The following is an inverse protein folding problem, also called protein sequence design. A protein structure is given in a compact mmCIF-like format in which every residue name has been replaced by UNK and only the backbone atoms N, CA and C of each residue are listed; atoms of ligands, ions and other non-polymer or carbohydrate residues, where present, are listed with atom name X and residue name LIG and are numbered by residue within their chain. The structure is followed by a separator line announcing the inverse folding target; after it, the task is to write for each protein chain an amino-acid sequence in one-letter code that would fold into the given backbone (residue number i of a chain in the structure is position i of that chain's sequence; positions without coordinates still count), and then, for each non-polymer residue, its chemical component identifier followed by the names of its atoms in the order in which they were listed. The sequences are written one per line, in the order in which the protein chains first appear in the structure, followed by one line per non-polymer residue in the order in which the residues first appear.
data_IF_963953710204
#
_entry.id   IF_963953710204
#
_cell.length_a   1.000
_cell.length_b   1.000
_cell.length_c   1.000
_cell.angle_alpha   90.00
_cell.angle_beta   90.00
_cell.angle_gamma   90.00
#
_symmetry.space_group_name_H-M   'P 1'
#
loop_
_entity.id
_entity.type
_entity.pdbx_description
1 polymer ?
#
# COMPACT_ATOMS: atom_id res chain seq x y z
N UNK A 1 2.75 5.03 -6.42
CA UNK A 1 3.30 4.94 -8.06
C UNK A 1 3.50 6.34 -8.74
N UNK A 2 4.39 6.12 -9.42
CA UNK A 2 5.02 7.26 -10.68
C UNK A 2 3.75 7.81 -11.48
N UNK A 3 3.81 8.75 -11.58
CA UNK A 3 2.63 9.35 -12.47
C UNK A 3 3.55 9.24 -13.79
N UNK A 4 2.69 9.31 -14.79
CA UNK A 4 3.07 8.99 -16.08
C UNK A 4 3.97 10.14 -16.65
N UNK A 5 3.49 11.57 -16.13
CA UNK A 5 4.08 12.97 -16.58
C UNK A 5 5.55 12.95 -15.87
N UNK A 6 5.82 12.49 -14.87
CA UNK A 6 6.68 12.51 -13.79
C UNK A 6 7.86 11.70 -15.19
N UNK A 7 7.23 10.82 -15.61
CA UNK A 7 8.26 9.31 -15.86
C UNK A 7 8.55 9.87 -17.90
N UNK A 8 7.77 10.59 -18.21
CA UNK A 8 8.32 11.06 -19.48
C UNK A 8 8.96 12.27 -19.41
N UNK A 9 8.57 13.15 -18.35
CA UNK A 9 9.46 14.52 -18.06
C UNK A 9 10.70 14.18 -17.99
N UNK A 10 11.43 13.20 -17.39
CA UNK A 10 12.45 12.06 -17.21
C UNK A 10 13.00 11.62 -18.36
N UNK A 11 12.24 11.39 -19.08
CA UNK A 11 12.42 11.08 -20.62
C UNK A 11 12.86 12.15 -21.21
N UNK A 12 12.49 13.35 -21.39
CA UNK A 12 12.17 14.28 -22.08
C UNK A 12 14.00 15.05 -21.90
N UNK A 13 14.17 15.05 -20.35
CA UNK A 13 15.07 15.65 -19.37
C UNK A 13 16.34 15.01 -20.15
N UNK A 14 16.44 13.51 -20.19
CA UNK A 14 17.52 12.85 -20.28
C UNK A 14 17.60 12.84 -21.62
N UNK A 15 17.32 12.60 -22.76
CA UNK A 15 17.23 12.94 -23.95
C UNK A 15 17.81 14.26 -24.56
N UNK A 16 17.38 15.08 -23.84
CA UNK A 16 18.13 16.57 -23.67
C UNK A 16 19.52 16.32 -23.11
N UNK A 17 20.03 16.22 -22.08
CA UNK A 17 20.97 16.08 -21.41
C UNK A 17 22.04 15.29 -21.95
N UNK A 18 21.55 14.35 -23.02
CA UNK A 18 22.74 13.14 -23.52
C UNK A 18 22.55 13.88 -24.92
N UNK A 19 22.13 14.79 -25.78
CA UNK A 19 21.79 14.80 -27.02
C UNK A 19 21.91 13.45 -27.32
N UNK A 20 20.38 12.78 -27.03
CA UNK A 20 20.27 11.69 -28.24
C UNK A 20 18.43 11.12 -27.76
N UNK A 21 18.12 11.51 -28.96
CA UNK A 21 16.43 11.21 -29.03
C UNK A 21 16.07 9.36 -29.11
N UNK A 22 17.31 8.59 -28.37
CA UNK A 22 16.76 7.39 -28.08
C UNK A 22 15.90 7.26 -26.50
N UNK A 23 15.28 6.88 -26.17
CA UNK A 23 14.34 6.63 -24.89
C UNK A 23 15.24 6.67 -23.83
N UNK A 24 14.71 7.37 -22.87
CA UNK A 24 15.66 7.41 -21.89
C UNK A 24 17.26 8.23 -21.90
N UNK A 25 17.50 8.96 -23.06
CA UNK A 25 18.69 9.40 -23.74
C UNK A 25 19.73 8.51 -23.96
N UNK A 26 19.46 6.86 -24.30
CA UNK A 26 19.94 5.90 -24.17
C UNK A 26 20.04 5.37 -23.00
N UNK A 27 20.02 5.45 -21.77
CA UNK A 27 20.30 5.42 -20.76
C UNK A 27 19.32 3.73 -20.25
N UNK A 28 20.25 2.71 -19.74
CA UNK A 28 19.40 1.30 -19.48
C UNK A 28 18.55 1.82 -17.82
N UNK A 29 16.92 1.28 -18.21
CA UNK A 29 16.01 2.06 -17.21
C UNK A 29 15.72 0.73 -17.07
N UNK A 30 15.84 0.11 -15.60
CA UNK A 30 14.36 -0.93 -14.73
C UNK A 30 13.69 -0.13 -14.52
N UNK A 31 12.15 -0.37 -14.48
CA UNK A 31 10.96 -0.11 -13.75
C UNK A 31 11.12 -1.75 -12.79
N UNK A 32 10.66 -1.23 -11.72
CA UNK A 32 9.96 -2.13 -10.98
C UNK A 32 8.68 -1.94 -9.99
N UNK A 33 7.89 -3.03 -10.02
CA UNK A 33 6.40 -2.72 -9.74
C UNK A 33 5.63 -3.66 -9.96
N UNK A 34 4.51 -3.69 -9.19
CA UNK A 34 3.31 -4.16 -9.52
C UNK A 34 2.20 -3.79 -9.69
N UNK A 35 1.83 -3.63 -10.85
CA UNK A 35 0.25 -3.16 -11.56
C UNK A 35 -0.89 -3.48 -10.56
N UNK A 36 -1.30 -4.94 -10.25
CA UNK A 36 -1.94 -5.34 -8.74
C UNK A 36 -2.08 -3.92 -7.76
N UNK A 37 -0.78 -3.25 -7.32
CA UNK A 37 -0.83 -2.59 -6.28
C UNK A 37 -1.91 -0.67 -6.99
N UNK A 38 -1.69 -0.27 -5.92
CA UNK A 38 -2.19 1.07 -5.95
C UNK A 38 -2.22 1.96 -7.11
N UNK A 39 -3.09 2.33 -8.22
CA UNK A 39 -2.78 3.01 -8.73
C UNK A 39 -2.36 4.74 -8.53
N UNK A 40 -2.01 5.22 -9.89
CA UNK A 40 -1.51 6.65 -9.60
C UNK A 40 -2.77 7.60 -8.92
N UNK A 41 -2.24 8.11 -7.61
CA UNK A 41 -3.68 8.87 -7.32
C UNK A 41 -3.58 10.47 -7.84
N UNK A 42 -5.15 10.55 -8.44
CA UNK A 42 -5.51 11.98 -9.07
C UNK A 42 -6.63 12.71 -7.89
N UNK A 43 -6.05 13.38 -7.25
CA UNK A 43 -7.01 14.27 -6.16
C UNK A 43 -8.31 15.36 -7.02
N UNK A 44 -9.65 14.47 -7.05
CA UNK A 44 -11.11 15.44 -7.47
C UNK A 44 -11.17 14.31 -8.96
N UNK A 45 -10.14 13.69 -9.44
CA UNK A 45 -10.16 13.03 -10.70
C UNK A 45 -10.99 11.55 -10.78
N UNK A 46 -11.30 11.03 -12.13
CA UNK A 46 -12.32 10.23 -11.89
C UNK A 46 -11.61 8.87 -12.03
N UNK A 47 -12.10 7.88 -12.73
CA UNK A 47 -11.10 6.55 -12.95
C UNK A 47 -10.70 6.78 -14.31
N UNK A 48 -11.22 7.35 -15.22
CA UNK A 48 -10.53 7.79 -16.40
C UNK A 48 -9.17 8.63 -16.40
N UNK A 49 -9.00 9.55 -15.41
CA UNK A 49 -8.05 9.96 -14.98
C UNK A 49 -7.09 9.08 -14.29
N UNK A 50 -7.43 8.47 -13.40
CA UNK A 50 -6.43 7.34 -12.82
C UNK A 50 -5.91 6.78 -13.79
N UNK A 51 -6.43 6.36 -14.76
CA UNK A 51 -6.19 5.32 -15.80
C UNK A 51 -4.93 6.14 -17.11
N UNK A 52 -5.41 7.51 -17.17
CA UNK A 52 -4.07 8.48 -18.41
C UNK A 52 -2.97 8.33 -17.32
N UNK A 53 -3.15 9.05 -16.28
CA UNK A 53 -2.18 9.21 -15.31
C UNK A 53 -1.20 7.89 -14.87
N UNK A 54 -1.64 6.63 -15.42
CA UNK A 54 -0.68 5.40 -15.13
C UNK A 54 0.43 5.29 -15.95
N UNK A 55 1.43 5.04 -16.06
CA UNK A 55 2.65 4.34 -16.75
C UNK A 55 2.06 3.64 -18.11
N UNK A 56 0.77 2.62 -17.94
CA UNK A 56 0.74 1.85 -18.73
C UNK A 56 -0.21 2.96 -19.84
N UNK A 57 -0.39 4.04 -19.76
CA UNK A 57 -1.14 4.59 -21.12
C UNK A 57 0.01 5.46 -21.82
N UNK A 58 1.22 5.41 -21.12
CA UNK A 58 2.18 5.80 -21.78
C UNK A 58 3.10 5.20 -23.17
N UNK A 59 3.34 5.99 -23.91
CA UNK A 59 3.55 5.25 -25.26
C UNK A 59 5.20 5.01 -25.04
N UNK A 60 6.14 5.40 -24.00
CA UNK A 60 7.17 4.73 -23.61
C UNK A 60 6.86 3.31 -23.02
N UNK A 61 5.75 3.11 -22.43
CA UNK A 61 5.23 1.71 -21.98
C UNK A 61 5.72 0.70 -22.87
N UNK A 62 5.13 0.90 -24.59
CA UNK A 62 5.19 0.47 -25.56
C UNK A 62 6.95 -0.52 -26.26
N UNK A 63 8.02 0.53 -25.28
CA UNK A 63 9.26 0.36 -25.77
C UNK A 63 10.02 -0.73 -24.84
N UNK A 64 8.89 -0.99 -23.37
CA UNK A 64 9.48 -1.50 -22.61
C UNK A 64 9.19 -2.82 -22.39
N UNK A 65 10.62 -4.15 -21.93
CA UNK A 65 10.80 -5.37 -22.02
C UNK A 65 10.14 -5.53 -20.80
N UNK A 66 9.16 -6.40 -21.07
CA UNK A 66 8.46 -7.24 -19.69
C UNK A 66 9.33 -8.45 -19.04
N UNK A 67 9.61 -8.51 -17.87
CA UNK A 67 10.26 -9.70 -16.87
C UNK A 67 9.35 -9.64 -15.92
N UNK A 68 9.03 -11.07 -15.62
CA UNK A 68 8.09 -11.39 -14.42
C UNK A 68 9.12 -12.25 -13.29
N UNK A 69 8.72 -12.01 -12.11
CA UNK A 69 9.09 -12.44 -10.79
C UNK A 69 7.97 -13.35 -10.83
N UNK A 70 8.00 -14.78 -10.41
CA UNK A 70 6.99 -15.72 -10.44
C UNK A 70 6.99 -16.57 -8.48
N UNK A 71 7.98 -15.98 -8.41
CA UNK A 71 7.68 -16.79 -6.96
C UNK A 71 7.60 -15.85 -6.19
N UNK A 72 6.85 -15.77 -5.13
CA UNK A 72 6.48 -15.36 -3.85
C UNK A 72 7.16 -15.66 -2.60
N UNK A 73 7.88 -14.98 -2.48
CA UNK A 73 9.05 -14.92 -1.27
C UNK A 73 8.80 -14.41 0.01
N UNK A 74 7.48 -13.41 0.17
CA UNK A 74 7.14 -13.27 1.29
C UNK A 74 6.02 -14.45 2.37
N UNK A 75 5.28 -14.68 1.44
CA UNK A 75 4.53 -15.99 2.16
C UNK A 75 4.60 -17.25 1.57
N UNK A 76 6.06 -17.06 1.12
CA UNK A 76 6.42 -19.14 0.74
C UNK A 76 5.66 -19.62 1.81
N UNK A 77 5.86 -19.56 3.25
CA UNK A 77 5.47 -20.45 3.55
C UNK A 77 4.18 -21.07 4.20
N UNK A 78 3.76 -19.95 3.58
CA UNK A 78 1.86 -20.46 3.36
C UNK A 78 1.35 -20.35 2.06
N UNK A 79 1.13 -21.76 1.85
CA UNK A 79 0.83 -21.56 -0.06
C UNK A 79 -0.76 -21.79 -0.30
N UNK A 80 -1.60 -21.60 0.84
CA UNK A 80 -2.87 -21.59 0.83
C UNK A 80 -3.24 -19.88 0.73
N UNK A 81 -2.63 -19.24 1.64
CA UNK A 81 -2.85 -17.64 1.97
C UNK A 81 -2.03 -16.86 0.70
N UNK A 82 -1.09 -17.72 -0.14
CA UNK A 82 -0.34 -17.36 -0.94
C UNK A 82 -0.94 -17.45 -2.50
N UNK A 83 -2.16 -18.58 -2.94
CA UNK A 83 -2.92 -18.87 -3.78
C UNK A 83 -3.96 -17.69 -3.40
N UNK A 84 -4.81 -17.63 -2.60
CA UNK A 84 -5.51 -16.48 -2.31
C UNK A 84 -5.59 -15.55 -2.86
N UNK A 85 -4.10 -15.03 -2.30
CA UNK A 85 -3.67 -13.57 -2.63
C UNK A 85 -3.64 -12.98 -4.06
N UNK A 86 -2.95 -14.17 -4.62
CA UNK A 86 -2.68 -14.31 -6.32
C UNK A 86 -4.00 -14.13 -6.83
N UNK A 87 -5.15 -15.03 -6.31
CA UNK A 87 -6.68 -14.86 -7.13
C UNK A 87 -7.28 -13.79 -6.92
N UNK A 88 -6.72 -13.28 -6.04
CA UNK A 88 -7.51 -11.23 -5.54
C UNK A 88 -6.28 -10.73 -6.24
N UNK A 89 -5.24 -10.62 -6.60
CA UNK A 89 -4.49 -9.92 -7.09
C UNK A 89 -4.52 -9.45 -8.91
N UNK A 90 -4.98 -10.76 -8.79
CA UNK A 90 -5.22 -10.95 -10.62
C UNK A 90 -6.58 -10.70 -11.13
N UNK A 91 -7.90 -10.52 -9.83
CA UNK A 91 -8.70 -10.29 -10.43
C UNK A 91 -9.76 -11.89 -10.66
N UNK A 92 -8.82 -12.77 -9.94
CA UNK A 92 -9.56 -13.89 -10.89
C UNK A 92 -10.29 -14.67 -9.46
N UNK A 93 -10.24 -14.13 -8.85
CA UNK A 93 -11.10 -14.04 -7.25
C UNK A 93 -12.78 -14.80 -7.52
N UNK A 94 -13.75 -15.38 -6.76
CA UNK A 94 -14.90 -15.34 -6.97
C UNK A 94 -15.52 -14.57 -6.56
N UNK A 95 -16.15 -13.67 -7.48
CA UNK A 95 -17.37 -12.60 -6.45
C UNK A 95 -18.66 -13.43 -6.00
N UNK A 96 -19.17 -12.37 -5.10
CA UNK A 96 -20.32 -12.76 -4.01
C UNK A 96 -21.28 -11.61 -5.00
N UNK A 97 -21.06 -10.45 -5.36
CA UNK A 97 -21.50 -9.23 -5.46
C UNK A 97 -21.02 -8.01 -5.32
N UNK A 98 -21.46 -7.07 -6.33
CA UNK A 98 -21.11 -6.23 -7.18
C UNK A 98 -19.42 -5.63 -7.00
N UNK A 99 -18.30 -6.73 -7.45
CA UNK A 99 -17.45 -7.09 -7.48
C UNK A 99 -16.97 -6.98 -6.35
N UNK A 100 -17.19 -7.46 -4.93
CA UNK A 100 -16.64 -8.07 -3.73
C UNK A 100 -16.65 -9.38 -3.72
N UNK A 101 -15.52 -10.01 -3.21
CA UNK A 101 -15.10 -10.87 -2.73
C UNK A 101 -15.21 -11.09 -1.43
N UNK A 102 -15.31 -12.90 -1.28
CA UNK A 102 -15.40 -12.97 0.48
C UNK A 102 -13.87 -13.78 1.17
N UNK A 103 -14.04 -12.78 1.93
CA UNK A 103 -12.92 -12.99 2.70
C UNK A 103 -13.05 -14.37 3.70
N UNK A 104 -12.05 -15.28 3.76
CA UNK A 104 -11.78 -16.42 4.10
C UNK A 104 -12.07 -16.09 5.70
N UNK A 105 -13.02 -16.71 6.51
CA UNK A 105 -13.48 -16.91 8.03
C UNK A 105 -12.14 -16.73 8.79
N UNK A 106 -11.30 -17.44 8.72
CA UNK A 106 -9.82 -17.25 9.37
C UNK A 106 -8.90 -15.73 9.36
N UNK A 107 -9.43 -15.54 8.50
CA UNK A 107 -9.25 -13.81 8.13
C UNK A 107 -9.78 -13.01 8.77
N UNK A 108 -11.01 -13.14 9.68
CA UNK A 108 -11.87 -12.07 10.04
C UNK A 108 -12.59 -11.88 11.16
N UNK A 109 -11.89 -10.11 11.40
CA UNK A 109 -12.62 -10.15 12.75
C UNK A 109 -13.81 -9.92 13.05
N UNK A 110 -14.46 -10.71 13.66
CA UNK A 110 -16.15 -10.55 13.88
C UNK A 110 -16.93 -9.26 14.18
N UNK A 111 -17.78 -8.64 13.32
CA UNK A 111 -17.97 -6.73 13.98
C UNK A 111 -18.86 -7.27 14.75
N UNK A 112 -18.83 -7.18 16.06
CA UNK A 112 -19.98 -6.57 17.40
C UNK A 112 -21.08 -5.10 17.38
N UNK A 113 -19.60 -4.19 17.79
CA UNK A 113 -19.90 -2.81 17.40
C UNK A 113 -18.86 -1.78 17.59
N UNK A 114 -18.99 -0.32 17.30
CA UNK A 114 -17.69 0.10 16.42
C UNK A 114 -16.38 0.04 17.70
N UNK A 115 -16.79 0.77 18.90
CA UNK A 115 -15.43 0.55 19.92
C UNK A 115 -15.27 -0.54 20.36
N UNK A 116 -15.93 -1.37 20.62
CA UNK A 116 -15.45 -2.84 21.13
C UNK A 116 -14.60 -3.63 19.75
N UNK A 117 -15.35 -3.62 18.78
CA UNK A 117 -14.71 -4.75 17.50
C UNK A 117 -12.82 -3.91 17.43
N UNK A 118 -12.85 -2.62 17.85
CA UNK A 118 -11.51 -1.63 17.78
C UNK A 118 -10.81 -2.13 18.89
N UNK A 119 -11.32 -2.14 19.74
CA UNK A 119 -10.46 -2.19 20.92
C UNK A 119 -9.92 -4.02 20.94
N UNK A 120 -10.76 -4.86 20.17
CA UNK A 120 -10.93 -6.09 20.23
C UNK A 120 -9.70 -6.44 19.29
N UNK A 121 -9.70 -5.58 17.88
CA UNK A 121 -8.49 -5.76 17.18
C UNK A 121 -7.51 -5.38 17.37
N UNK A 122 -7.31 -4.34 18.45
CA UNK A 122 -6.18 -3.82 19.04
C UNK A 122 -5.85 -4.89 19.95
N UNK A 123 -6.41 -5.68 20.63
CA UNK A 123 -5.83 -6.73 21.77
C UNK A 123 -5.27 -7.81 21.14
N UNK A 124 -5.64 -8.28 19.64
CA UNK A 124 -5.77 -9.08 18.95
C UNK A 124 -3.87 -8.89 18.20
N UNK A 125 -4.20 -7.41 18.19
CA UNK A 125 -2.58 -7.22 16.95
C UNK A 125 -1.11 -6.84 18.27
N UNK A 126 -1.86 -6.03 19.31
CA UNK A 126 -1.45 -5.43 20.26
C UNK A 126 -1.36 -6.54 21.85
N UNK A 127 -0.95 -7.57 22.50
CA UNK A 127 -1.81 -8.11 23.31
C UNK A 127 -1.42 -7.42 24.56
N UNK A 128 -0.55 -6.79 24.54
CA UNK A 128 0.76 -6.44 25.48
C UNK A 128 1.42 -4.85 25.18
N UNK A 129 0.98 -3.96 25.69
CA UNK A 129 1.83 -2.51 25.23
C UNK A 129 2.79 -2.59 26.09
N UNK A 130 2.99 -3.14 27.22
CA UNK A 130 4.14 -2.82 28.24
C UNK A 130 5.20 -4.01 27.54
N UNK A 131 5.55 -4.74 26.81
CA UNK A 131 6.11 -5.10 26.08
C UNK A 131 6.92 -4.09 25.03
N UNK A 132 6.16 -2.99 24.73
CA UNK A 132 7.33 -2.09 24.12
C UNK A 132 8.49 -1.08 25.00
N UNK A 133 7.69 -1.64 26.56
CA UNK A 133 9.19 -0.79 27.31
C UNK A 133 10.26 -1.71 27.94
N UNK A 134 9.97 -2.90 27.72
CA UNK A 134 10.69 -4.10 28.46
C UNK A 134 11.04 -4.85 27.15
N UNK A 135 10.57 -5.49 26.82
CA UNK A 135 11.29 -5.94 25.11
C UNK A 135 10.40 -5.58 23.89
N UNK A 136 10.97 -4.55 23.31
CA UNK A 136 10.58 -3.84 21.61
C UNK A 136 10.18 -5.02 20.77
N UNK A 137 11.60 -5.89 20.76
CA UNK A 137 11.47 -6.65 19.53
C UNK A 137 10.42 -8.11 19.35
N UNK A 138 9.65 -7.94 20.63
CA UNK A 138 8.54 -8.93 20.43
C UNK A 138 7.30 -8.03 19.83
N UNK A 139 7.19 -6.71 19.84
CA UNK A 139 5.91 -5.79 19.26
C UNK A 139 6.95 -5.42 18.16
N UNK A 140 7.92 -5.34 17.22
CA UNK A 140 7.81 -4.53 16.28
C UNK A 140 7.66 -4.90 14.77
N UNK A 141 6.70 -6.46 14.37
CA UNK A 141 6.25 -6.78 13.82
C UNK A 141 4.92 -6.56 13.50
N UNK A 142 4.49 -5.74 14.25
CA UNK A 142 2.79 -5.90 14.08
C UNK A 142 2.47 -4.23 13.60
N UNK A 143 1.09 -4.62 12.76
CA UNK A 143 0.69 -2.99 12.57
C UNK A 143 -0.81 -3.07 11.96
N UNK A 144 -1.74 -2.36 12.36
CA UNK A 144 -3.00 -2.24 11.71
C UNK A 144 -2.95 -1.14 10.60
N UNK A 145 -3.76 -1.54 9.72
CA UNK A 145 -3.98 -0.65 8.28
C UNK A 145 -5.27 -0.19 8.43
N UNK A 146 -5.53 1.06 8.13
CA UNK A 146 -7.13 1.17 7.67
C UNK A 146 -6.83 2.10 6.78
N UNK A 147 -7.91 1.73 5.77
CA UNK A 147 -7.97 2.56 4.38
C UNK A 147 -8.25 4.45 4.45
N UNK A 148 -8.51 4.70 5.48
CA UNK A 148 -8.99 6.32 5.44
C UNK A 148 -7.88 6.57 6.89
N UNK A 149 -7.39 7.63 7.04
CA UNK A 149 -6.64 8.34 8.04
C UNK A 149 -7.65 8.71 9.03
N UNK A 150 -9.01 8.84 8.91
CA UNK A 150 -9.73 9.41 10.38
C UNK A 150 -9.70 7.88 11.16
N UNK A 151 -9.71 6.82 10.25
CA UNK A 151 -10.10 5.48 11.27
C UNK A 151 -8.35 5.22 11.90
N UNK A 152 -7.38 5.74 10.96
CA UNK A 152 -5.96 5.99 11.72
C UNK A 152 -5.89 6.44 13.15
N UNK A 153 -6.53 7.68 12.83
CA UNK A 153 -6.37 9.19 13.91
C UNK A 153 -6.98 7.84 14.85
N UNK A 154 -8.45 7.75 14.84
CA UNK A 154 -9.77 7.33 15.98
C UNK A 154 -8.49 5.83 16.51
N UNK A 155 -7.65 4.59 15.82
CA UNK A 155 -7.42 3.59 16.51
C UNK A 155 -5.74 4.32 17.07
N UNK A 156 -5.16 5.40 16.64
CA UNK A 156 -3.91 5.69 17.16
C UNK A 156 -4.64 6.56 18.89
N UNK A 157 -5.60 7.02 18.85
CA UNK A 157 -5.84 7.89 19.86
C UNK A 157 -6.26 6.46 20.91
N UNK A 158 -6.76 5.78 20.71
CA UNK A 158 -7.21 4.52 21.68
C UNK A 158 -5.58 4.04 21.79
N UNK A 159 -4.44 3.48 20.99
CA UNK A 159 -3.90 3.03 21.41
C UNK A 159 -2.25 3.70 21.98
N UNK A 160 -2.41 4.99 22.25
CA UNK A 160 -1.96 6.47 22.74
C UNK A 160 -2.32 6.26 24.27
N UNK A 161 -3.62 6.16 24.67
CA UNK A 161 -4.40 6.01 25.75
C UNK A 161 -4.03 5.14 26.51
N UNK A 162 -3.35 3.42 25.93
CA UNK A 162 -3.93 2.29 26.12
C UNK A 162 -2.04 2.04 26.69
N UNK A 163 -1.10 3.30 25.88
CA UNK A 163 -0.08 3.16 25.79
C UNK A 163 0.97 3.70 27.32
N UNK A 164 1.76 2.54 28.04
CA UNK A 164 2.25 2.86 28.95
C UNK A 164 3.02 3.95 28.89
N UNK A 165 3.03 5.33 29.97
CA UNK A 165 4.20 6.32 29.93
C UNK A 165 2.96 7.30 30.31
N UNK A 166 4.35 8.62 30.45
CA UNK A 166 3.65 10.65 30.31
C UNK A 166 3.16 10.49 28.87
N UNK A 167 1.60 10.95 28.96
CA UNK A 167 1.37 11.88 27.38
C UNK A 167 1.94 12.90 27.07
N UNK A 168 2.72 13.32 25.89
CA UNK A 168 3.43 14.42 25.50
C UNK A 168 2.83 15.20 24.14
N UNK A 169 2.55 16.41 24.50
CA UNK A 169 2.38 16.82 23.16
C UNK A 169 3.26 18.11 22.41
N UNK A 170 3.59 18.13 21.16
CA UNK A 170 4.11 18.58 20.42
C UNK A 170 3.43 19.30 19.59
N UNK A 171 3.73 20.87 19.26
CA UNK A 171 2.80 21.67 18.54
C UNK A 171 3.46 21.93 17.31
N UNK A 172 3.06 21.91 16.04
CA UNK A 172 3.47 22.50 15.21
C UNK A 172 3.39 24.14 14.94
N UNK A 173 4.55 24.66 14.24
CA UNK A 173 4.44 26.11 13.78
C UNK A 173 4.59 26.32 12.59
N UNK A 174 3.39 26.92 11.80
CA UNK A 174 3.41 27.21 10.93
C UNK A 174 3.74 28.61 10.61
N UNK A 175 5.07 29.07 9.93
CA UNK A 175 5.06 30.36 9.48
C UNK A 175 4.46 30.90 8.39
N UNK A 176 3.78 32.26 8.49
CA UNK A 176 2.92 32.89 7.50
C UNK A 176 3.65 32.98 6.17
#
# INVERSE_FOLDING_TARGET
MARRQIIEALDDILQDLTDCDNPFGGKVVVFGGDYRQIAPVVVGGKKEDTIDASFASSLLSRNVNKLSLRENMRAKDDPMFTEFFMRVGNGTETHVLDDRIEIPNNMILPFVESHKSLCDLIDLVFPCLDLFLTNPLLVINRSILAPKNDCVDEINEILIDKFPGELKHFVSLENP
#
